data_IF_835899317782
#
_entry.id   IF_835899317782
#
_cell.length_a   1.000
_cell.length_b   1.000
_cell.length_c   1.000
_cell.angle_alpha   90.00
_cell.angle_beta   90.00
_cell.angle_gamma   90.00
#
_symmetry.space_group_name_H-M   'P 1'
#
loop_
_entity.id
_entity.type
_entity.pdbx_description
1 polymer ?
#
# COMPACT_ATOMS: atom_id res chain seq x y z
N UNK A 1 20.41 -17.50 0.63
CA UNK A 1 19.01 -17.91 0.43
C UNK A 1 19.73 -19.12 -0.96
N UNK A 2 19.48 -19.96 -0.51
CA UNK A 2 20.06 -21.55 -0.64
C UNK A 2 19.34 -21.47 -2.54
N UNK A 3 19.91 -22.03 -3.16
CA UNK A 3 19.08 -22.60 -4.81
C UNK A 3 17.35 -22.97 -4.32
N UNK A 4 17.86 -23.96 -3.57
CA UNK A 4 16.76 -24.69 -3.27
C UNK A 4 15.40 -23.75 -2.72
N UNK A 5 15.87 -23.34 -1.65
CA UNK A 5 14.83 -22.20 -0.84
C UNK A 5 14.59 -21.03 -1.71
N UNK A 6 15.47 -20.55 -3.03
CA UNK A 6 14.81 -19.29 -3.79
C UNK A 6 13.67 -20.59 -4.83
N UNK A 7 14.10 -21.16 -5.58
CA UNK A 7 12.82 -22.15 -5.90
C UNK A 7 11.73 -21.65 -5.29
N UNK A 8 11.60 -22.48 -4.03
CA UNK A 8 10.36 -22.18 -2.93
C UNK A 8 10.17 -20.65 -3.33
N UNK A 9 10.29 -19.66 -2.51
CA UNK A 9 9.92 -18.46 -3.27
C UNK A 9 9.59 -18.13 -4.35
N UNK A 10 9.89 -18.69 -5.63
CA UNK A 10 10.09 -18.03 -6.85
C UNK A 10 8.41 -18.75 -7.22
N UNK A 11 8.09 -19.77 -6.57
CA UNK A 11 6.96 -21.00 -6.81
C UNK A 11 6.02 -19.52 -6.40
N UNK A 12 5.70 -19.29 -5.05
CA UNK A 12 4.97 -18.40 -4.75
C UNK A 12 4.76 -17.24 -5.33
N UNK A 13 5.98 -16.24 -5.68
CA UNK A 13 5.87 -15.28 -6.46
C UNK A 13 6.01 -15.16 -7.89
N UNK A 14 5.60 -16.16 -8.77
CA UNK A 14 4.68 -16.66 -9.84
C UNK A 14 3.03 -16.08 -9.62
N UNK A 15 2.52 -16.63 -8.80
CA UNK A 15 0.86 -16.72 -8.27
C UNK A 15 0.83 -14.98 -7.82
N UNK A 16 2.38 -14.11 -7.25
CA UNK A 16 1.80 -12.98 -7.20
C UNK A 16 1.88 -12.04 -8.23
N UNK A 17 2.65 -12.97 -9.34
CA UNK A 17 2.53 -12.29 -10.62
C UNK A 17 1.30 -12.18 -11.16
N UNK A 18 0.66 -13.15 -11.29
CA UNK A 18 0.08 -13.58 -12.06
C UNK A 18 -1.51 -12.43 -11.26
N UNK A 19 -1.52 -12.63 -10.19
CA UNK A 19 -2.14 -11.56 -9.43
C UNK A 19 -1.96 -10.22 -9.76
N UNK A 20 -0.93 -9.95 -10.19
CA UNK A 20 -0.23 -8.48 -10.84
C UNK A 20 -0.83 -8.31 -12.34
N UNK A 21 -0.57 -9.29 -13.44
CA UNK A 21 -1.25 -9.52 -14.57
C UNK A 21 -2.47 -9.71 -14.44
N UNK A 22 -3.59 -10.03 -13.60
CA UNK A 22 -5.05 -10.10 -13.21
C UNK A 22 -5.24 -7.99 -13.31
N UNK A 23 -4.89 -7.46 -12.21
CA UNK A 23 -4.39 -5.67 -12.32
C UNK A 23 -4.01 -5.05 -13.47
N UNK A 24 -2.98 -5.36 -14.31
CA UNK A 24 -3.11 -5.10 -15.40
C UNK A 24 -4.13 -4.94 -16.25
N UNK A 25 -4.78 -6.24 -16.38
CA UNK A 25 -5.83 -6.27 -17.47
C UNK A 25 -7.02 -5.76 -16.64
N UNK A 26 -7.19 -5.69 -16.08
CA UNK A 26 -8.24 -4.69 -15.26
C UNK A 26 -8.43 -3.43 -14.92
N UNK A 27 -7.24 -2.38 -15.65
CA UNK A 27 -6.69 -1.29 -16.24
C UNK A 27 -6.76 -0.58 -14.03
N UNK A 28 -5.44 -1.85 -13.24
CA UNK A 28 -5.23 -1.11 -11.75
C UNK A 28 -3.72 -1.05 -12.36
N UNK A 29 -3.10 -0.54 -11.42
CA UNK A 29 -1.56 -0.34 -11.15
C UNK A 29 -1.29 -2.24 -10.87
N UNK A 30 -0.24 -2.54 -11.28
CA UNK A 30 -0.13 -4.29 -11.97
C UNK A 30 0.91 -4.72 -10.08
N UNK A 31 0.33 -4.66 -9.29
CA UNK A 31 0.92 -4.46 -7.86
C UNK A 31 -0.18 -6.01 -7.35
N UNK A 32 0.32 -7.23 -7.24
CA UNK A 32 -0.40 -8.58 -6.74
C UNK A 32 -0.06 -9.11 -5.75
N UNK A 33 -0.44 -9.77 -5.08
CA UNK A 33 0.46 -10.58 -3.72
C UNK A 33 -0.06 -11.87 -3.29
N UNK A 34 0.32 -12.75 -2.88
CA UNK A 34 -0.21 -13.90 -2.20
C UNK A 34 0.45 -13.94 -0.02
N UNK A 35 -0.32 -14.49 0.31
CA UNK A 35 -0.53 -14.75 1.88
C UNK A 35 -0.11 -16.20 2.17
N UNK A 36 0.92 -16.80 2.45
CA UNK A 36 1.48 -17.98 2.41
C UNK A 36 1.74 -18.48 3.89
N UNK A 37 0.97 -19.63 3.98
CA UNK A 37 1.23 -20.22 5.53
C UNK A 37 1.06 -21.81 5.69
N UNK A 38 2.57 -22.45 6.10
CA UNK A 38 2.71 -23.74 5.91
C UNK A 38 2.44 -24.10 4.62
N UNK A 39 3.30 -23.69 3.45
CA UNK A 39 3.45 -23.82 1.99
C UNK A 39 1.99 -23.95 1.42
N UNK A 40 0.95 -23.21 1.99
CA UNK A 40 -0.44 -23.02 0.89
C UNK A 40 -0.89 -21.58 0.91
N UNK A 41 -1.25 -21.03 0.03
CA UNK A 41 -1.86 -19.88 -0.58
C UNK A 41 -3.36 -19.60 0.59
N UNK A 42 -3.34 -18.71 1.58
CA UNK A 42 -4.45 -18.33 2.08
C UNK A 42 -5.15 -17.01 1.77
N UNK A 43 -4.68 -16.33 1.27
CA UNK A 43 -5.10 -15.22 1.10
C UNK A 43 -3.94 -14.89 -0.37
N UNK A 44 -5.06 -13.70 -1.04
CA UNK A 44 -4.39 -13.45 -2.51
C UNK A 44 -5.05 -11.78 -2.49
N UNK A 45 -4.36 -10.93 -3.01
CA UNK A 45 -4.79 -9.64 -3.35
C UNK A 45 -4.24 -8.87 -4.66
N UNK A 46 -4.78 -7.98 -5.21
CA UNK A 46 -4.49 -6.99 -6.60
C UNK A 46 -4.88 -6.15 -5.90
N UNK A 47 -4.29 -4.64 -6.64
CA UNK A 47 -4.85 -3.36 -6.56
C UNK A 47 -6.11 -3.21 -6.75
N UNK A 48 -7.04 -2.35 -6.39
CA UNK A 48 -8.50 -2.15 -6.05
C UNK A 48 -8.92 -1.00 -6.12
N UNK A 49 -7.31 -0.20 -6.32
CA UNK A 49 -7.93 1.57 -5.86
C UNK A 49 -8.61 2.31 -7.37
N UNK A 50 -9.01 2.14 -8.39
CA UNK A 50 -9.69 2.62 -8.91
C UNK A 50 -11.06 1.84 -9.17
N UNK A 51 -11.30 0.77 -9.13
CA UNK A 51 -12.40 -0.26 -8.68
C UNK A 51 -13.14 0.40 -7.69
N UNK A 52 -12.57 0.78 -6.70
CA UNK A 52 -12.96 1.27 -5.24
C UNK A 52 -13.04 2.72 -5.37
N UNK A 53 -12.60 3.39 -5.20
CA UNK A 53 -12.02 4.94 -5.39
C UNK A 53 -11.45 5.05 -3.98
N UNK A 54 -11.01 4.41 -3.50
CA UNK A 54 -10.50 4.11 -2.09
C UNK A 54 -9.07 4.00 -2.78
N UNK A 55 -7.83 4.52 -2.12
CA UNK A 55 -6.64 5.17 -2.52
C UNK A 55 -5.87 3.89 -1.30
N UNK A 56 -6.66 3.18 -0.17
CA UNK A 56 -5.57 2.45 0.81
C UNK A 56 -6.22 1.00 0.16
N UNK A 57 -6.81 0.65 -0.88
CA UNK A 57 -6.95 -0.79 -1.35
C UNK A 57 -6.19 -1.13 -2.31
N UNK A 58 -4.76 -1.38 -1.70
CA UNK A 58 -3.10 -1.91 -2.59
C UNK A 58 -3.76 -3.41 -1.98
N UNK A 59 -3.05 -4.41 -2.75
CA UNK A 59 -3.18 -5.86 -2.79
C UNK A 59 -2.95 -5.70 -1.58
N UNK A 60 -2.06 -5.79 -0.81
CA UNK A 60 -1.76 -6.26 0.33
C UNK A 60 -3.05 -6.18 1.42
N UNK A 61 -3.73 -5.41 1.19
CA UNK A 61 -4.72 -4.57 2.30
C UNK A 61 -6.08 -5.54 1.69
N UNK A 62 -6.31 -5.84 0.58
CA UNK A 62 -7.61 -6.96 -0.35
C UNK A 62 -7.43 -7.96 0.05
N UNK A 63 -5.87 -8.53 0.21
CA UNK A 63 -5.67 -9.79 0.63
C UNK A 63 -6.32 -9.84 2.23
N UNK A 64 -5.18 -9.39 2.63
CA UNK A 64 -5.84 -9.27 4.67
C UNK A 64 -7.27 -9.18 4.78
N UNK A 65 -7.81 -8.71 4.33
CA UNK A 65 -9.17 -8.43 4.22
C UNK A 65 -10.49 -9.76 4.20
N UNK A 66 -9.77 -10.32 3.07
CA UNK A 66 -10.06 -11.87 2.59
C UNK A 66 -9.81 -12.66 3.90
N UNK A 67 -8.40 -12.93 4.42
CA UNK A 67 -8.03 -13.41 5.24
C UNK A 67 -8.57 -13.00 6.70
N UNK A 68 -8.67 -12.22 7.40
CA UNK A 68 -9.45 -11.64 8.20
C UNK A 68 -10.71 -12.24 8.34
N UNK A 69 -11.91 -12.23 7.02
CA UNK A 69 -13.07 -12.98 7.21
C UNK A 69 -13.10 -14.05 7.54
N UNK A 70 -12.34 -15.24 7.36
CA UNK A 70 -11.72 -16.48 7.80
C UNK A 70 -11.25 -16.95 9.05
N UNK A 71 -10.18 -16.12 9.26
CA UNK A 71 -8.85 -16.62 10.22
C UNK A 71 -9.05 -15.30 11.48
N UNK A 72 -8.35 -15.53 12.70
CA UNK A 72 -7.88 -14.91 13.51
C UNK A 72 -6.90 -14.03 12.85
N UNK A 73 -6.62 -12.54 13.53
CA UNK A 73 -5.52 -12.00 13.34
C UNK A 73 -4.32 -12.15 13.42
N UNK A 74 -4.34 -13.51 14.39
CA UNK A 74 -3.12 -13.97 14.90
C UNK A 74 -2.24 -15.03 13.72
N UNK A 75 -3.11 -15.50 12.59
CA UNK A 75 -2.81 -16.21 11.60
C UNK A 75 -1.63 -15.42 10.82
N UNK A 76 -1.22 -14.08 10.65
CA UNK A 76 -0.37 -13.23 9.93
C UNK A 76 1.10 -13.78 11.03
N UNK A 77 0.85 -13.69 12.33
CA UNK A 77 2.27 -14.50 13.01
C UNK A 77 2.59 -15.59 12.47
N UNK A 78 1.94 -16.43 11.68
CA UNK A 78 2.80 -17.63 11.08
C UNK A 78 2.50 -17.46 9.48
N UNK A 79 2.40 -16.21 8.70
CA UNK A 79 2.32 -16.35 7.35
C UNK A 79 2.95 -15.05 6.94
N UNK A 80 3.86 -15.84 5.85
CA UNK A 80 4.83 -14.99 4.53
C UNK A 80 4.40 -14.38 3.59
N UNK A 81 4.31 -12.69 3.19
CA UNK A 81 3.63 -12.59 1.83
C UNK A 81 4.75 -12.33 0.91
N UNK A 82 4.38 -12.94 0.01
CA UNK A 82 4.96 -12.90 -1.73
C UNK A 82 4.31 -11.26 -2.32
N UNK A 83 4.86 -10.24 -2.72
CA UNK A 83 4.62 -8.90 -3.43
C UNK A 83 5.24 -8.79 -4.50
N UNK A 84 4.55 -8.56 -5.60
CA UNK A 84 5.34 -7.92 -7.12
C UNK A 84 6.34 -6.42 -6.90
N UNK A 85 5.89 -5.77 -5.93
CA UNK A 85 6.42 -4.55 -5.35
C UNK A 85 6.71 -4.53 -3.90
N UNK A 86 7.41 -4.01 -3.73
CA UNK A 86 7.95 -3.52 -2.54
C UNK A 86 7.26 -2.88 -1.59
N UNK A 87 6.34 -3.06 -0.51
CA UNK A 87 5.29 -2.86 -0.13
C UNK A 87 5.54 -1.05 0.39
N UNK A 88 4.78 -0.52 0.18
CA UNK A 88 4.80 0.98 0.53
C UNK A 88 4.81 0.98 2.02
N UNK A 89 4.64 2.79 2.37
CA UNK A 89 5.04 3.38 3.93
C UNK A 89 3.71 2.48 4.76
N UNK A 90 2.56 2.46 3.73
CA UNK A 90 1.09 2.48 4.58
C UNK A 90 1.17 0.41 4.52
N UNK A 91 1.49 0.30 3.82
CA UNK A 91 1.03 -1.31 4.06
C UNK A 91 2.28 -2.31 4.38
N UNK A 92 3.43 -1.74 4.63
CA UNK A 92 4.56 -1.93 5.66
C UNK A 92 4.49 -1.92 7.12
N UNK A 93 3.65 -1.06 7.39
CA UNK A 93 2.89 -0.32 9.10
C UNK A 93 1.79 -1.02 9.16
N UNK A 94 0.63 -1.42 8.30
CA UNK A 94 -0.23 -2.66 8.46
C UNK A 94 0.02 -3.89 9.05
N UNK A 95 1.62 -4.46 8.06
CA UNK A 95 2.13 -5.75 8.36
C UNK A 95 2.87 -5.69 9.25
N UNK A 96 3.64 -4.77 9.75
CA UNK A 96 4.29 -4.53 11.07
C UNK A 96 2.99 -4.72 12.31
N UNK A 97 2.29 -4.04 12.13
CA UNK A 97 1.43 -3.95 13.31
C UNK A 97 0.42 -4.97 13.64
N UNK A 98 0.08 -6.03 12.29
CA UNK A 98 -0.63 -7.29 12.53
C UNK A 98 0.26 -8.59 12.59
N UNK A 99 1.98 -7.96 12.53
CA UNK A 99 2.34 -8.90 13.43
C UNK A 99 3.07 -10.51 11.85
N UNK A 100 3.45 -9.61 10.50
CA UNK A 100 3.71 -11.18 9.57
C UNK A 100 4.91 -11.22 10.41
N UNK A 101 4.78 -12.72 9.45
CA UNK A 101 6.10 -13.84 9.79
C UNK A 101 7.08 -12.91 8.74
N UNK A 102 7.11 -13.06 7.69
CA UNK A 102 8.33 -12.46 7.06
C UNK A 102 7.33 -12.20 5.46
N UNK A 103 8.25 -10.66 4.75
CA UNK A 103 8.29 -10.20 3.31
C UNK A 103 9.15 -10.65 2.03
N UNK A 104 8.41 -11.34 1.20
CA UNK A 104 9.39 -11.20 0.25
C UNK A 104 8.66 -10.44 -1.12
N UNK A 105 9.43 -9.64 -1.57
CA UNK A 105 9.17 -9.18 -3.10
C UNK A 105 10.25 -8.69 -4.28
N UNK A 106 9.68 -8.73 -5.19
CA UNK A 106 9.96 -8.31 -7.02
C UNK A 106 10.85 -7.52 -6.70
N UNK A 107 10.56 -6.34 -7.14
CA UNK A 107 11.16 -5.16 -7.45
C UNK A 107 10.75 -3.80 -6.18
N UNK A 108 12.02 -2.98 -6.18
CA UNK A 108 11.96 -1.90 -5.00
C UNK A 108 10.99 -0.97 -5.66
N UNK A 109 10.46 -0.47 -4.36
CA UNK A 109 9.39 0.91 -4.86
C UNK A 109 9.93 2.26 -4.73
N UNK A 110 10.24 2.87 -5.42
CA UNK A 110 11.64 3.78 -5.62
C UNK A 110 10.74 4.95 -4.98
N UNK A 111 9.19 5.27 -5.07
CA UNK A 111 8.59 6.55 -4.59
C UNK A 111 7.84 6.47 -3.11
N UNK A 112 7.44 5.48 -2.80
CA UNK A 112 6.76 5.27 -1.60
C UNK A 112 7.06 3.88 -0.53
N UNK A 113 8.24 3.23 -0.96
CA UNK A 113 9.38 1.71 -0.18
C UNK A 113 9.22 2.20 1.32
N UNK A 114 8.02 1.22 2.19
CA UNK A 114 8.11 0.91 3.47
C UNK A 114 9.33 0.45 3.58
N UNK A 115 9.73 -0.46 3.42
CA UNK A 115 10.86 -1.50 3.56
C UNK A 115 12.21 -1.59 3.68
N UNK A 116 12.97 -0.33 2.98
CA UNK A 116 13.73 0.29 2.61
C UNK A 116 13.97 0.86 1.56
N UNK A 117 13.76 0.91 0.37
CA UNK A 117 13.35 1.87 -0.58
C UNK A 117 13.38 3.60 -0.21
N UNK A 118 12.38 3.89 0.87
CA UNK A 118 12.43 5.12 1.07
C UNK A 118 12.17 5.15 2.49
N UNK A 119 11.86 4.72 3.39
CA UNK A 119 11.32 4.70 4.80
C UNK A 119 11.72 3.05 4.82
N UNK A 120 12.09 2.55 6.71
CA UNK A 120 12.08 1.50 6.78
C UNK A 120 11.24 1.19 7.81
N UNK A 121 10.20 0.87 7.54
CA UNK A 121 8.64 0.90 8.70
C UNK A 121 9.22 -0.47 9.37
N UNK A 122 9.40 -1.70 8.00
CA UNK A 122 9.89 -2.82 8.61
C UNK A 122 10.45 -3.25 9.87
N UNK A 123 11.64 -2.53 10.35
CA UNK A 123 12.86 -2.41 11.19
C UNK A 123 12.89 -1.38 11.98
N UNK A 124 12.15 -0.55 11.96
CA UNK A 124 12.39 0.73 12.75
C UNK A 124 12.15 0.64 14.24
N UNK A 125 13.52 0.96 15.44
CA UNK A 125 13.31 0.18 17.02
C UNK A 125 11.87 1.10 17.42
N UNK A 126 11.46 2.52 17.25
CA UNK A 126 10.38 2.52 17.52
C UNK A 126 8.99 2.24 18.02
N UNK A 127 8.38 1.33 16.95
CA UNK A 127 7.72 0.61 16.62
C UNK A 127 7.36 -0.82 16.86
N UNK A 128 6.40 -1.44 16.59
CA UNK A 128 6.06 -2.91 16.81
C UNK A 128 7.46 -3.41 17.16
N UNK A 129 7.20 -5.16 16.87
CA UNK A 129 8.06 -5.95 16.46
C UNK A 129 8.60 -6.22 15.30
N UNK A 130 9.93 -6.36 15.16
CA UNK A 130 10.58 -5.89 13.55
C UNK A 130 10.23 -7.80 12.78
N UNK A 131 9.96 -7.37 11.26
CA UNK A 131 10.13 -8.65 10.61
C UNK A 131 10.74 -8.86 9.58
N UNK A 132 11.51 -9.93 9.05
CA UNK A 132 12.02 -9.77 8.16
C UNK A 132 11.69 -9.52 6.61
N UNK A 133 12.69 -8.70 5.51
CA UNK A 133 12.23 -8.66 4.27
C UNK A 133 13.13 -9.17 3.02
N UNK A 134 13.14 -10.00 2.36
CA UNK A 134 13.62 -10.28 1.17
C UNK A 134 13.12 -9.98 -0.22
N UNK A 135 13.71 -8.57 -0.88
CA UNK A 135 13.49 -8.09 -1.89
C UNK A 135 14.49 -9.21 -3.40
N UNK A 136 14.16 -8.85 -4.13
CA UNK A 136 14.74 -9.24 -5.73
C UNK A 136 13.97 -10.48 -6.30
N UNK A 137 12.88 -11.30 -6.08
CA UNK A 137 12.53 -12.20 -6.91
C UNK A 137 11.31 -12.02 -7.85
N UNK A 138 11.96 -12.37 -9.22
CA UNK A 138 11.46 -11.70 -10.77
C UNK A 138 11.09 -10.01 -10.55
N UNK A 139 12.46 -9.80 -9.89
CA UNK A 139 12.44 -8.30 -10.10
C UNK A 139 12.25 -7.61 -11.63
N UNK A 140 12.66 -8.48 -12.62
CA UNK A 140 12.44 -7.72 -14.01
C UNK A 140 11.32 -8.06 -14.31
N UNK A 141 10.84 -8.97 -14.21
CA UNK A 141 9.11 -9.14 -14.43
C UNK A 141 7.87 -8.11 -14.08
N UNK A 142 8.46 -8.16 -12.38
CA UNK A 142 7.60 -6.93 -11.73
C UNK A 142 7.70 -5.38 -12.36
N UNK A 143 9.00 -4.79 -12.99
CA UNK A 143 9.41 -4.03 -13.39
C UNK A 143 9.03 -4.05 -14.77
N UNK A 144 8.81 -5.00 -15.64
CA UNK A 144 8.06 -4.77 -16.85
C UNK A 144 6.48 -4.14 -16.52
N UNK A 145 5.88 -5.14 -15.74
CA UNK A 145 4.81 -4.98 -15.62
C UNK A 145 3.88 -3.63 -15.46
N UNK A 146 4.99 -3.06 -14.35
CA UNK A 146 4.90 -1.55 -14.05
C UNK A 146 4.77 -0.38 -15.16
N UNK A 147 5.83 -1.07 -15.94
CA UNK A 147 6.70 -0.21 -17.46
C UNK A 147 5.55 -0.57 -18.29
N UNK A 148 4.70 -1.16 -18.30
CA UNK A 148 3.25 -1.69 -19.41
C UNK A 148 2.23 -0.97 -18.87
N UNK A 149 1.95 -0.49 -17.53
CA UNK A 149 0.79 0.35 -17.14
C UNK A 149 1.25 1.40 -17.13
N UNK A 150 2.66 2.02 -17.25
CA UNK A 150 3.04 3.40 -17.02
C UNK A 150 3.22 3.89 -18.67
N UNK A 151 3.14 3.25 -19.69
CA UNK A 151 2.81 3.43 -21.20
C UNK A 151 1.54 3.37 -21.85
N UNK A 152 0.56 2.62 -21.42
CA UNK A 152 -0.36 2.90 -21.53
C UNK A 152 -0.86 4.11 -21.27
N UNK A 153 -1.76 4.64 -22.27
CA UNK A 153 -2.68 5.87 -22.20
C UNK A 153 -3.59 5.97 -21.44
N UNK A 154 -4.13 7.00 -20.82
CA UNK A 154 -4.78 6.88 -19.69
C UNK A 154 -6.35 7.84 -20.84
N UNK A 155 -6.65 6.93 -20.95
CA UNK A 155 -7.98 7.70 -22.05
C UNK A 155 -9.32 7.76 -21.25
N UNK A 156 -9.21 7.46 -19.94
CA UNK A 156 -9.85 7.88 -18.62
C UNK A 156 -9.37 9.78 -18.17
N UNK A 157 -8.75 10.27 -18.51
CA UNK A 157 -8.11 11.52 -18.60
C UNK A 157 -8.94 12.88 -18.47
N UNK A 158 -9.79 13.47 -17.71
CA UNK A 158 -10.27 14.60 -18.21
C UNK A 158 -9.29 14.83 -19.48
N UNK A 159 -8.45 15.52 -19.93
CA UNK A 159 -7.65 15.96 -21.27
C UNK A 159 -6.85 14.71 -21.44
N UNK A 160 -7.03 13.73 -22.11
CA UNK A 160 -5.75 12.60 -23.16
C UNK A 160 -4.69 13.10 -23.15
N UNK A 161 -3.63 13.03 -22.76
CA UNK A 161 -2.33 13.81 -23.31
C UNK A 161 -1.83 12.72 -23.87
N UNK A 162 -1.56 12.64 -25.27
CA UNK A 162 -1.18 11.77 -26.08
C UNK A 162 0.69 11.30 -25.57
N UNK A 163 0.50 9.81 -25.07
CA UNK A 163 2.19 9.59 -24.84
C UNK A 163 2.97 9.51 -25.94
N UNK A 164 2.42 10.18 -26.81
CA UNK A 164 3.38 10.06 -28.55
C UNK A 164 4.88 9.40 -27.62
N UNK A 165 5.73 10.12 -27.05
CA UNK A 165 7.01 9.99 -26.81
C UNK A 165 7.46 8.63 -25.95
N UNK A 166 6.49 8.30 -25.12
CA UNK A 166 7.45 7.28 -24.50
C UNK A 166 7.16 5.81 -25.33
N UNK A 167 8.38 5.46 -25.02
CA UNK A 167 9.01 4.14 -25.59
C UNK A 167 8.98 3.16 -24.49
N UNK A 168 8.29 1.99 -24.40
CA UNK A 168 9.07 1.27 -23.53
C UNK A 168 10.45 0.52 -23.25
N UNK A 169 10.86 1.00 -22.16
CA UNK A 169 12.15 0.85 -21.86
C UNK A 169 12.29 -0.56 -22.10
N UNK A 170 12.80 -1.72 -22.60
CA UNK A 170 12.90 -3.16 -21.60
C UNK A 170 14.22 -3.59 -21.26
N UNK A 171 15.28 -2.59 -21.23
CA UNK A 171 16.74 -2.55 -20.52
C UNK A 171 16.26 -2.38 -19.08
N UNK A 172 16.60 -3.27 -18.05
CA UNK A 172 16.80 -3.04 -16.29
C UNK A 172 18.08 -2.91 -16.11
N UNK A 173 18.65 -1.98 -15.88
CA UNK A 173 20.03 -2.03 -15.25
C UNK A 173 20.34 -2.90 -14.19
N UNK A 174 21.48 -3.34 -13.76
CA UNK A 174 21.92 -3.90 -12.54
C UNK A 174 21.25 -3.22 -11.27
N UNK A 175 21.51 -3.73 -10.18
CA UNK A 175 21.42 -2.90 -8.67
C UNK A 175 22.34 -2.98 -8.44
N UNK A 176 22.94 -1.76 -8.63
CA UNK A 176 24.31 -1.55 -7.05
C UNK A 176 24.03 -1.70 -6.16
N UNK A 177 24.57 -2.78 -5.80
CA UNK A 177 24.13 -3.46 -4.24
C UNK A 177 25.02 -2.32 -3.23
N UNK A 178 24.06 -1.47 -2.37
CA UNK A 178 24.52 -0.14 -1.67
C UNK A 178 24.68 0.93 -2.33
N UNK A 179 23.14 1.51 -2.70
CA UNK A 179 23.11 3.20 -1.90
C UNK A 179 21.60 3.24 -2.00
N UNK A 180 21.14 3.86 -1.06
CA UNK A 180 19.85 4.51 -1.34
C UNK A 180 19.99 5.95 -2.01
N UNK A 181 19.20 6.10 -3.46
CA UNK A 181 19.46 7.06 -4.29
C UNK A 181 18.60 8.51 -3.38
N UNK A 182 18.67 9.03 -2.14
CA UNK A 182 18.79 9.87 -1.43
C UNK A 182 19.71 11.30 -2.57
N UNK A 183 19.07 11.54 -3.49
CA UNK A 183 18.93 13.03 -3.86
C UNK A 183 18.10 14.00 -3.36
N UNK A 184 18.93 14.60 -2.34
CA UNK A 184 17.65 15.84 -2.16
C UNK A 184 17.21 16.64 -3.32
N UNK A 185 15.83 16.27 -3.67
CA UNK A 185 15.41 17.37 -4.63
C UNK A 185 15.48 19.14 -3.89
N UNK A 186 16.63 19.58 -4.38
CA UNK A 186 16.40 20.80 -3.94
C UNK A 186 15.22 21.87 -3.66
N UNK A 187 14.99 21.55 -2.15
CA UNK A 187 13.69 22.73 -1.82
C UNK A 187 14.15 24.45 -2.57
N UNK A 188 12.91 23.81 -3.08
CA UNK A 188 13.06 26.17 -3.60
C UNK A 188 12.79 26.82 -2.34
N UNK A 189 13.34 27.44 -2.07
CA UNK A 189 13.62 28.33 -1.39
C UNK A 189 12.73 29.06 -1.23
N UNK A 190 11.61 29.17 -0.68
CA UNK A 190 11.11 30.38 -0.25
C UNK A 190 11.08 31.27 0.66
N UNK A 191 11.16 32.57 0.28
CA UNK A 191 11.37 33.91 1.23
C UNK A 191 11.00 33.87 2.27
N UNK A 192 12.02 33.96 3.27
CA UNK A 192 11.36 34.21 4.53
C UNK A 192 10.28 35.27 5.27
N UNK A 193 9.39 34.70 5.65
CA UNK A 193 8.37 35.57 6.55
C UNK A 193 9.06 35.67 8.00
N UNK A 194 8.90 36.51 8.70
CA UNK A 194 9.38 37.36 9.66
C UNK A 194 8.37 36.61 10.84
N UNK A 195 8.92 36.26 12.22
CA UNK A 195 8.19 34.89 12.84
C UNK A 195 7.86 36.14 13.71
N UNK A 196 6.58 35.90 13.93
CA UNK A 196 5.57 36.62 14.91
C UNK A 196 5.48 35.68 16.06
N UNK A 197 6.42 35.98 16.96
CA UNK A 197 6.09 35.68 18.74
C UNK A 197 4.40 35.61 19.30
N UNK A 198 3.67 34.39 19.03
CA UNK A 198 2.29 34.21 19.19
C UNK A 198 2.54 33.28 19.98
N UNK A 199 1.88 33.43 21.37
CA UNK A 199 2.00 32.38 22.58
C UNK A 199 0.92 31.11 22.15
N UNK A 200 1.24 30.24 22.22
CA UNK A 200 -0.19 28.93 22.13
C UNK A 200 -0.70 28.85 22.76
N UNK A 201 -2.13 29.13 22.94
CA UNK A 201 -3.11 29.11 23.61
C UNK A 201 -3.72 27.48 24.28
N UNK A 202 -3.24 27.41 25.52
CA UNK A 202 -3.82 26.76 26.11
C UNK A 202 -5.37 26.01 26.04
N UNK A 203 -5.71 24.82 26.37
CA UNK A 203 -6.93 24.26 25.64
C UNK A 203 -8.29 24.97 26.60
N UNK A 204 -8.12 25.68 27.55
CA UNK A 204 -9.28 26.15 28.62
C UNK A 204 -9.83 27.63 27.50
N UNK A 205 -9.27 27.88 26.90
CA UNK A 205 -9.75 28.67 25.97
C UNK A 205 -11.13 28.46 24.96
N UNK A 206 -11.70 27.17 24.98
CA UNK A 206 -12.00 26.75 23.69
C UNK A 206 -13.66 26.61 24.33
N UNK A 207 -14.06 26.45 24.83
CA UNK A 207 -15.52 26.26 25.72
C UNK A 207 -16.64 27.15 25.72
N UNK A 208 -16.29 28.15 24.98
CA UNK A 208 -17.16 29.37 25.11
C UNK A 208 -18.32 29.24 23.39
N UNK A 209 -18.32 28.75 23.02
CA UNK A 209 -19.36 28.87 21.89
C UNK A 209 -20.07 27.20 21.74
N UNK A 210 -21.18 27.25 22.81
CA UNK A 210 -21.64 26.07 22.37
C UNK A 210 -23.13 26.16 21.54
N UNK A 211 -23.09 25.55 20.68
CA UNK A 211 -24.27 25.91 19.41
C UNK A 211 -25.97 25.21 19.77
N UNK A 212 -26.60 25.65 20.59
CA UNK A 212 -28.03 25.56 20.85
C UNK A 212 -28.51 23.99 20.16
N UNK A 213 -29.38 23.46 21.02
CA UNK A 213 -30.02 21.97 20.76
C UNK A 213 -31.01 22.05 19.56
N UNK A 214 -31.54 21.60 19.31
CA UNK A 214 -32.63 21.38 18.02
C UNK A 214 -33.79 21.10 19.01
N UNK A 215 -34.48 21.88 18.75
CA UNK A 215 -36.51 21.78 19.46
C UNK A 215 -36.91 19.93 18.64
N UNK A 216 -36.90 19.37 20.42
CA UNK A 216 -37.70 18.48 20.34
C UNK A 216 -39.56 18.38 19.52
N UNK A 217 -39.53 17.40 18.53
CA UNK A 217 -40.88 17.69 18.06
C UNK A 217 -41.38 16.71 19.45
N UNK A 218 -43.18 16.40 19.68
CA UNK A 218 -43.69 16.21 20.88
C UNK A 218 -44.06 14.90 19.50
N UNK A 219 -44.56 13.41 20.17
CA UNK A 219 -45.12 12.52 19.73
C UNK A 219 -46.57 12.35 19.14
N UNK A 220 -47.72 12.88 18.56
CA UNK A 220 -48.95 12.60 18.42
C UNK A 220 -50.06 11.50 18.87
N UNK A 221 -50.46 11.96 19.77
CA UNK A 221 -51.00 10.65 20.27
C UNK A 221 -52.04 10.23 19.55
N UNK A 222 -52.13 8.62 19.04
CA UNK A 222 -53.26 7.63 19.15
C UNK A 222 -54.33 8.16 19.73
N UNK A 223 -55.47 7.82 18.89
CA UNK A 223 -56.77 7.79 19.33
C UNK A 223 -57.41 6.89 18.56
N UNK A 224 -57.91 5.77 18.92
CA UNK A 224 -58.74 4.39 18.78
C UNK A 224 -60.51 4.98 17.94
N UNK A 225 -60.70 4.80 17.22
CA UNK A 225 -62.58 4.42 17.25
C UNK A 225 -62.86 3.65 16.08
N UNK A 226 -63.11 2.43 15.79
CA UNK A 226 -64.65 1.31 15.79
C UNK A 226 -64.96 2.48 14.98
N UNK A 227 -65.62 1.48 13.74
CA UNK A 227 -66.53 1.17 13.15
C UNK A 227 -66.55 0.95 11.58
#
# INVERSE_FOLDING_TARGET
MGPEERAYHEGFMREAIAMAELALKSDETPVGCVFVKDGQVIGRGMNETNRTLNGTRHAEFVAIAGILSEYPITVLNETDLYVTVEPCVMCASMLRQYGIRAVYFGCWNERFGGTGGVLKIHSDPSVDKPYPVTGGIFREEAIMLLRKFYVQENEKAPEPKQKKTRELKTEILPMDVHQPKSTPSAAIRAPGHPASTGSIPTLTSLVKTAVPAPAESRPASASTAFT
#
